data_IF_872753477443
#
_entry.id   IF_872753477443
#
_cell.length_a   1.000
_cell.length_b   1.000
_cell.length_c   1.000
_cell.angle_alpha   90.00
_cell.angle_beta   90.00
_cell.angle_gamma   90.00
#
_symmetry.space_group_name_H-M   'P 1'
#
loop_
_entity.id
_entity.type
_entity.pdbx_description
1 polymer ?
#
# COMPACT_ATOMS: atom_id res chain seq x y z
N UNK A 1 7.05 11.72 13.00
CA UNK A 1 7.14 10.13 12.62
C UNK A 1 5.51 9.79 11.76
N UNK A 2 4.89 9.06 11.84
CA UNK A 2 3.82 8.55 11.67
C UNK A 2 2.58 9.18 11.02
N UNK A 3 2.11 9.98 12.27
CA UNK A 3 1.16 10.69 12.11
C UNK A 3 1.20 12.16 11.05
N UNK A 4 2.71 12.56 11.08
CA UNK A 4 2.72 13.39 10.13
C UNK A 4 2.64 13.12 8.47
N UNK A 5 3.33 11.64 8.65
CA UNK A 5 3.17 11.32 7.36
C UNK A 5 1.78 11.00 6.71
N UNK A 6 1.01 10.45 7.92
CA UNK A 6 -1.03 10.87 7.27
C UNK A 6 -1.07 11.61 7.22
N UNK A 7 -0.76 12.86 7.36
CA UNK A 7 -1.42 14.36 7.84
C UNK A 7 -0.99 14.92 6.43
N UNK A 8 0.17 14.13 6.19
CA UNK A 8 0.61 15.21 4.81
C UNK A 8 0.85 14.00 3.79
N UNK A 9 0.51 13.32 3.58
CA UNK A 9 -0.64 12.48 2.88
C UNK A 9 -1.89 12.97 2.36
N UNK A 10 -2.75 12.58 3.51
CA UNK A 10 -4.01 13.74 3.20
C UNK A 10 -4.01 15.01 2.28
N UNK A 11 -2.83 15.88 2.30
CA UNK A 11 -2.92 17.01 1.87
C UNK A 11 -2.65 16.48 0.77
N UNK A 12 -1.60 16.04 0.21
CA UNK A 12 -0.99 15.45 -0.81
C UNK A 12 -1.92 14.83 -2.25
N UNK A 13 -2.60 14.09 -1.47
CA UNK A 13 -3.43 12.97 -2.10
C UNK A 13 -4.05 13.64 -3.16
N UNK A 14 -5.19 14.29 -2.70
CA UNK A 14 -6.15 15.11 -3.82
C UNK A 14 -4.99 15.94 -4.80
N UNK A 15 -4.02 16.26 -4.85
CA UNK A 15 -3.03 16.93 -6.11
C UNK A 15 -2.02 15.93 -6.79
N UNK A 16 -2.39 14.56 -6.54
CA UNK A 16 -1.92 13.70 -7.56
C UNK A 16 -2.25 13.39 -8.96
N UNK A 17 -1.99 13.29 -9.56
CA UNK A 17 -1.96 13.27 -11.33
C UNK A 17 -1.72 12.07 -11.03
N UNK A 18 -3.30 11.85 -12.10
CA UNK A 18 -3.55 10.35 -12.66
C UNK A 18 -2.18 9.17 -12.66
N UNK A 19 -1.20 9.87 -13.27
CA UNK A 19 -0.01 9.33 -13.68
C UNK A 19 0.76 8.66 -12.71
N UNK A 20 0.89 9.86 -11.45
CA UNK A 20 1.31 9.42 -10.44
C UNK A 20 0.93 8.41 -9.42
N UNK A 21 -0.46 8.52 -9.66
CA UNK A 21 -1.32 7.54 -8.58
C UNK A 21 -0.55 6.33 -9.50
N UNK A 22 -0.93 5.89 -10.41
CA UNK A 22 -0.33 4.43 -11.37
C UNK A 22 0.83 4.61 -10.79
N UNK A 23 1.61 4.97 -10.02
CA UNK A 23 2.96 4.58 -9.43
C UNK A 23 2.83 4.20 -7.92
N UNK A 24 1.46 4.57 -7.10
CA UNK A 24 1.73 3.78 -5.80
C UNK A 24 1.20 2.19 -5.51
N UNK A 25 2.00 1.81 -5.23
CA UNK A 25 1.51 0.29 -4.30
C UNK A 25 0.80 0.56 -3.22
N UNK A 26 -0.13 0.36 -2.66
CA UNK A 26 -1.03 -0.30 -1.18
C UNK A 26 -0.78 -1.64 -1.22
N UNK A 27 -0.46 -2.10 -0.14
CA UNK A 27 -0.41 -3.19 0.46
C UNK A 27 -0.66 -3.11 1.84
N UNK A 28 -1.74 -4.73 1.89
CA UNK A 28 -2.90 -4.26 3.52
C UNK A 28 -3.03 -5.87 3.54
N UNK A 29 -3.00 -6.59 5.10
CA UNK A 29 -3.04 -7.44 5.07
C UNK A 29 -4.69 -8.25 4.59
N UNK A 30 -4.88 -9.18 4.59
CA UNK A 30 -6.78 -9.58 4.84
C UNK A 30 -7.24 -9.82 5.79
N UNK A 31 -6.78 -9.72 6.91
CA UNK A 31 -7.48 -8.95 8.32
C UNK A 31 -6.49 -8.43 8.92
N UNK A 32 -6.54 -6.82 9.19
CA UNK A 32 -6.04 -6.12 9.85
C UNK A 32 -6.26 -5.61 11.11
N UNK A 33 -6.49 -5.70 12.27
CA UNK A 33 -7.00 -5.07 13.33
C UNK A 33 -6.50 -3.84 13.98
N UNK A 34 -5.88 -3.26 13.41
CA UNK A 34 -5.26 -2.08 13.64
C UNK A 34 -5.79 -0.71 12.59
N UNK A 35 -6.11 -0.50 11.43
CA UNK A 35 -6.37 -0.13 10.31
C UNK A 35 -6.86 -0.49 9.39
N UNK A 36 -8.39 0.88 9.74
CA UNK A 36 -9.13 0.20 8.40
C UNK A 36 -9.35 0.14 7.07
N UNK A 37 -10.01 -0.99 6.64
CA UNK A 37 -9.28 -1.17 4.97
C UNK A 37 -9.77 -0.09 4.42
N UNK A 38 -10.86 0.64 4.18
CA UNK A 38 -10.93 1.89 3.64
C UNK A 38 -9.94 3.06 3.60
N UNK A 39 -9.58 2.74 4.74
CA UNK A 39 -7.66 4.28 4.66
C UNK A 39 -6.66 3.31 4.27
N UNK A 40 -6.76 2.43 3.70
CA UNK A 40 -5.28 2.19 2.90
C UNK A 40 -5.69 2.04 1.70
N UNK A 41 -7.22 2.08 0.75
CA UNK A 41 -7.43 2.03 -0.76
C UNK A 41 -7.21 3.84 -1.40
N UNK A 42 -6.00 3.59 -2.07
CA UNK A 42 -5.78 4.88 -2.88
C UNK A 42 -6.85 4.62 -4.32
N UNK A 43 -7.43 5.77 -4.46
CA UNK A 43 -7.95 5.35 -6.03
C UNK A 43 -7.29 5.89 -7.38
N UNK A 44 -7.49 5.00 -8.47
CA UNK A 44 -5.79 5.09 -9.33
C UNK A 44 -4.41 4.51 -9.06
N UNK A 45 -4.39 3.91 -7.47
CA UNK A 45 -3.08 3.18 -7.15
C UNK A 45 -3.28 1.73 -7.26
N UNK A 46 -2.20 1.12 -7.77
CA UNK A 46 -2.08 -0.73 -7.37
C UNK A 46 -2.86 -1.01 -5.60
N UNK A 47 -3.66 -1.53 -5.78
CA UNK A 47 -3.92 -1.79 -4.06
C UNK A 47 -3.92 -3.89 -4.29
N UNK A 48 -3.39 -4.06 -3.54
CA UNK A 48 -2.79 -5.40 -3.21
C UNK A 48 -3.63 -5.92 -1.58
N UNK A 49 -3.68 -7.20 -1.28
CA UNK A 49 -4.42 -7.81 -0.28
C UNK A 49 -3.10 -8.95 0.03
N UNK A 50 -2.60 -8.80 1.05
CA UNK A 50 -1.78 -10.59 1.03
C UNK A 50 -2.89 -11.44 2.34
N UNK A 51 -2.32 -12.37 1.94
CA UNK A 51 -3.33 -13.01 3.34
C UNK A 51 -2.64 -13.21 4.26
N UNK A 52 -2.31 -12.62 5.18
CA UNK A 52 -1.63 -12.63 6.18
C UNK A 52 -2.69 -12.06 7.40
N UNK A 53 -3.02 -12.35 8.92
CA UNK A 53 -3.93 -11.96 9.73
C UNK A 53 -3.02 -10.79 10.40
N UNK A 54 -1.79 -11.04 10.61
CA UNK A 54 -1.24 -9.98 11.42
C UNK A 54 -0.84 -8.96 10.93
N UNK A 55 -0.55 -7.49 11.52
CA UNK A 55 -0.08 -6.53 10.86
C UNK A 55 1.70 -6.25 10.85
N UNK A 56 2.20 -6.71 11.86
CA UNK A 56 3.39 -6.79 11.73
C UNK A 56 4.08 -7.94 11.07
N UNK A 57 4.08 -9.18 11.16
CA UNK A 57 4.45 -10.06 10.57
C UNK A 57 4.55 -9.74 8.88
N UNK A 58 2.83 -9.42 8.79
CA UNK A 58 2.54 -8.95 7.05
C UNK A 58 3.92 -8.45 6.63
N UNK A 59 4.09 -6.93 6.87
CA UNK A 59 4.77 -6.39 6.37
C UNK A 59 6.39 -6.95 6.15
N UNK A 60 7.39 -7.19 6.81
CA UNK A 60 8.12 -7.83 6.72
C UNK A 60 8.07 -8.77 5.55
N UNK A 61 7.71 -10.03 5.37
CA UNK A 61 7.47 -11.15 4.57
C UNK A 61 6.64 -10.66 3.49
N UNK A 62 5.66 -9.27 3.35
CA UNK A 62 5.47 -9.13 1.92
C UNK A 62 6.82 -8.14 0.99
N UNK A 63 7.74 -7.76 1.73
CA UNK A 63 8.71 -7.19 1.02
C UNK A 63 9.91 -8.14 0.85
N UNK A 64 9.91 -9.32 1.19
CA UNK A 64 10.93 -10.43 1.03
C UNK A 64 10.36 -11.30 0.32
N UNK A 65 9.23 -11.96 0.09
CA UNK A 65 8.58 -13.06 -0.27
C UNK A 65 6.87 -13.03 -1.39
N UNK A 66 6.66 -11.63 -1.19
CA UNK A 66 5.07 -11.34 -2.15
C UNK A 66 5.62 -10.53 -3.41
N UNK A 67 5.78 -11.67 -4.48
CA UNK A 67 5.42 -11.04 -6.17
C UNK A 67 5.20 -10.39 -6.69
N UNK A 68 3.98 -9.85 -6.15
CA UNK A 68 3.46 -8.23 -6.64
C UNK A 68 4.32 -7.36 -5.70
N UNK A 69 4.95 -7.30 -5.23
CA UNK A 69 5.54 -6.06 -4.47
C UNK A 69 7.18 -6.07 -5.02
N UNK A 70 7.75 -7.30 -5.71
CA UNK A 70 8.78 -7.32 -6.31
C UNK A 70 8.46 -7.21 -7.57
N UNK A 71 7.42 -7.35 -8.20
CA UNK A 71 6.73 -7.03 -9.54
C UNK A 71 6.64 -5.74 -10.16
N UNK A 72 6.33 -5.06 -8.76
CA UNK A 72 6.40 -3.28 -8.73
C UNK A 72 6.95 -2.60 -8.88
N UNK A 73 8.16 -3.40 -7.86
CA UNK A 73 9.44 -2.58 -7.79
C UNK A 73 10.29 -2.73 -9.04
N UNK A 74 10.05 -3.58 -9.57
CA UNK A 74 10.91 -4.29 -10.87
C UNK A 74 10.09 -3.35 -12.09
N UNK A 75 9.24 -2.66 -11.81
CA UNK A 75 8.65 -2.17 -12.95
C UNK A 75 7.55 -3.03 -14.19
N UNK A 76 7.51 -4.05 -13.19
CA UNK A 76 6.92 -5.58 -14.26
C UNK A 76 6.06 -5.33 -13.99
N UNK A 77 4.57 -5.47 -15.13
CA UNK A 77 3.46 -5.13 -14.56
C UNK A 77 2.98 -6.78 -14.48
N UNK A 78 2.24 -6.80 -12.74
CA UNK A 78 1.60 -7.93 -12.55
C UNK A 78 0.38 -8.00 -13.51
#
# INVERSE_FOLDING_TARGET
>A
AFRESVLRFVELEPTLAPADRAKILTVRPLWDELVPPETVVISGAMNTTVPMIEHVLGLGLALVKYDPVIMFLKGEKG
#
